data_IF_742612472688
#
_entry.id   IF_742612472688
#
_cell.length_a   1.000
_cell.length_b   1.000
_cell.length_c   1.000
_cell.angle_alpha   90.00
_cell.angle_beta   90.00
_cell.angle_gamma   90.00
#
_symmetry.space_group_name_H-M   'P 1'
#
loop_
_entity.id
_entity.type
_entity.pdbx_description
1 polymer ?
#
# COMPACT_ATOMS: atom_id res chain seq x y z
N UNK A 1 -0.25 -8.92 -8.18
CA UNK A 1 -1.10 -8.58 -6.92
C UNK A 1 -1.96 -7.48 -6.94
N UNK A 2 -2.59 -7.17 -6.66
CA UNK A 2 -3.39 -5.92 -6.61
C UNK A 2 -3.79 -5.40 -5.64
N UNK A 3 -4.42 -3.94 -5.29
CA UNK A 3 -5.07 -3.52 -4.29
C UNK A 3 -5.73 -4.42 -3.51
N UNK A 4 -6.56 -5.39 -4.30
CA UNK A 4 -7.18 -6.42 -3.58
C UNK A 4 -6.61 -7.27 -2.49
N UNK A 5 -5.66 -7.52 -3.17
CA UNK A 5 -4.48 -8.90 -2.38
C UNK A 5 -4.28 -8.31 -1.16
N UNK A 6 -3.78 -6.62 -1.38
CA UNK A 6 -3.10 -6.36 -0.38
C UNK A 6 -4.19 -6.27 0.87
N UNK A 7 -4.97 -6.06 0.76
CA UNK A 7 -6.59 -5.56 1.37
C UNK A 7 -6.96 -6.74 2.28
N UNK A 8 -6.72 -8.05 1.49
CA UNK A 8 -7.49 -9.56 2.03
C UNK A 8 -6.24 -10.02 2.88
N UNK A 9 -4.92 -9.32 2.58
CA UNK A 9 -3.86 -9.69 3.58
C UNK A 9 -3.53 -8.93 4.24
N UNK A 10 -3.48 -7.60 4.52
CA UNK A 10 -3.77 -7.00 5.90
C UNK A 10 -5.03 -6.95 6.32
N UNK A 11 -6.19 -7.83 6.22
CA UNK A 11 -7.49 -7.95 7.03
C UNK A 11 -8.15 -6.67 6.92
N UNK A 12 -8.21 -5.62 5.81
CA UNK A 12 -9.20 -4.47 5.48
C UNK A 12 -9.48 -3.94 4.39
N UNK A 13 -10.38 -2.81 4.17
CA UNK A 13 -10.82 -2.80 2.89
C UNK A 13 -9.97 -2.18 2.00
N UNK A 14 -10.42 -2.18 0.85
CA UNK A 14 -9.17 -1.61 -0.87
C UNK A 14 -8.92 -0.18 -0.30
N UNK A 15 -10.50 0.21 0.04
CA UNK A 15 -10.79 2.10 0.79
C UNK A 15 -9.57 2.18 1.62
N UNK A 16 -9.22 1.63 2.59
CA UNK A 16 -8.04 1.72 3.82
C UNK A 16 -7.01 1.30 3.00
N UNK A 17 -6.58 0.53 2.62
CA UNK A 17 -5.31 0.61 1.91
C UNK A 17 -5.34 1.45 0.86
N UNK A 18 -5.97 1.77 0.28
CA UNK A 18 -6.29 3.30 -0.62
C UNK A 18 -5.72 4.04 -0.11
N UNK A 19 -6.35 4.29 1.14
CA UNK A 19 -5.91 5.61 2.25
C UNK A 19 -4.31 5.48 2.16
N UNK A 20 -3.96 4.40 2.57
CA UNK A 20 -2.54 4.15 3.05
C UNK A 20 -1.55 4.47 2.13
N UNK A 21 -1.70 4.00 0.63
CA UNK A 21 -1.02 4.12 -0.21
C UNK A 21 -0.40 5.76 -0.73
N UNK A 22 -2.59 6.63 -0.68
CA UNK A 22 -2.08 7.79 -0.72
C UNK A 22 -1.53 8.72 0.05
N UNK A 23 -1.40 8.36 1.07
CA UNK A 23 -0.69 8.71 2.27
C UNK A 23 -2.41 9.79 3.32
N UNK A 24 -3.28 9.29 2.85
CA UNK A 24 -3.96 10.74 3.30
C UNK A 24 -4.67 9.76 4.95
N UNK A 25 -5.10 11.09 5.49
CA UNK A 25 -5.67 11.16 7.26
C UNK A 25 -6.31 10.45 7.20
N UNK A 26 -7.00 9.82 8.40
CA UNK A 26 -8.30 8.77 8.61
C UNK A 26 -7.46 7.40 8.64
N UNK A 27 -6.54 7.03 9.01
CA UNK A 27 -5.90 6.01 9.45
C UNK A 27 -4.76 5.91 10.24
N UNK A 28 -5.29 5.15 11.25
CA UNK A 28 -4.61 5.19 12.44
C UNK A 28 -2.71 4.90 11.95
N UNK A 29 -1.84 5.75 13.40
CA UNK A 29 -0.60 5.53 12.54
C UNK A 29 -0.13 3.77 12.51
N UNK A 30 -0.86 2.88 13.52
CA UNK A 30 -0.99 1.52 13.95
C UNK A 30 -1.24 0.70 12.39
N UNK A 31 -2.39 1.22 11.95
CA UNK A 31 -3.16 0.61 10.45
C UNK A 31 -2.10 0.89 9.64
N UNK A 32 -1.87 1.94 9.76
CA UNK A 32 -0.66 2.69 8.14
C UNK A 32 0.60 1.36 8.60
N UNK A 33 1.13 1.62 9.45
CA UNK A 33 2.23 0.78 9.64
C UNK A 33 2.16 -0.47 9.26
N UNK A 34 0.99 -1.20 9.16
CA UNK A 34 1.04 -2.61 9.37
C UNK A 34 0.73 -2.95 7.81
N UNK A 35 -0.23 -2.08 7.52
CA UNK A 35 0.08 -1.79 6.05
C UNK A 35 0.56 -1.92 5.18
N UNK A 36 1.31 -0.85 5.72
CA UNK A 36 2.93 -0.80 4.59
C UNK A 36 3.76 -1.66 4.71
N UNK A 37 3.58 -2.61 5.93
CA UNK A 37 4.41 -3.61 5.88
C UNK A 37 3.94 -4.75 5.28
N UNK A 38 3.02 -4.55 5.05
CA UNK A 38 2.40 -5.97 4.29
C UNK A 38 2.91 -5.75 2.67
N UNK A 39 2.07 -4.54 2.33
CA UNK A 39 2.43 -3.80 0.60
C UNK A 39 4.26 -4.19 0.40
N UNK A 40 5.11 -3.71 1.52
CA UNK A 40 6.82 -4.11 1.20
C UNK A 40 6.76 -5.85 1.44
N UNK A 41 6.45 -6.03 2.30
CA UNK A 41 6.91 -7.53 2.13
C UNK A 41 6.14 -8.50 0.72
N UNK A 42 5.50 -7.97 0.32
CA UNK A 42 4.50 -8.83 -0.56
C UNK A 42 5.40 -7.91 -2.06
N UNK A 43 5.85 -7.15 -1.53
CA UNK A 43 6.44 -6.29 -3.02
C UNK A 43 5.54 -5.76 -4.08
N UNK A 44 4.36 -5.62 -3.48
CA UNK A 44 3.50 -4.26 -4.05
C UNK A 44 3.69 -3.16 -4.42
N UNK A 45 3.72 -2.48 -5.65
CA UNK A 45 3.94 -1.59 -5.84
C UNK A 45 2.77 -0.59 -6.36
N UNK A 46 2.28 0.34 -5.54
CA UNK A 46 1.45 0.88 -6.12
C UNK A 46 1.36 1.94 -7.02
N UNK A 47 2.06 2.99 -7.32
CA UNK A 47 2.35 3.72 -8.64
C UNK A 47 3.64 3.16 -8.99
N UNK A 48 3.69 2.08 -9.73
CA UNK A 48 4.75 1.03 -10.58
C UNK A 48 4.94 2.11 -11.50
N UNK A 49 4.20 2.91 -12.43
CA UNK A 49 4.66 3.48 -13.79
C UNK A 49 6.04 4.55 -12.91
N UNK A 50 5.48 4.91 -11.89
CA UNK A 50 5.58 6.56 -11.81
C UNK A 50 7.71 6.04 -11.02
N UNK A 51 7.33 5.26 -10.19
CA UNK A 51 8.67 4.70 -9.25
C UNK A 51 9.30 3.99 -10.48
N UNK A 52 9.15 3.20 -11.55
CA UNK A 52 9.75 2.67 -12.22
C UNK A 52 10.89 3.75 -13.26
N UNK A 53 10.25 5.06 -13.36
CA UNK A 53 11.18 5.98 -13.64
C UNK A 53 12.51 6.49 -12.45
N UNK A 54 11.70 6.45 -11.55
CA UNK A 54 12.78 6.97 -10.83
C UNK A 54 13.55 6.11 -10.13
N UNK A 55 13.97 4.70 -10.39
CA UNK A 55 14.30 4.05 -9.97
C UNK A 55 15.36 3.14 -11.17
N UNK A 56 14.98 4.02 -12.73
CA UNK A 56 15.66 3.67 -13.64
C UNK A 56 17.01 3.80 -13.57
N UNK A 57 17.76 4.69 -12.50
CA UNK A 57 19.06 5.46 -12.17
C UNK A 57 20.14 4.20 -12.14
#
# INVERSE_FOLDING_TARGET
MTLKDIARLANCSTATVSRVINNEKGVSEETRAYIQRVIDENGYQPNKQAKGLAEQK
#
